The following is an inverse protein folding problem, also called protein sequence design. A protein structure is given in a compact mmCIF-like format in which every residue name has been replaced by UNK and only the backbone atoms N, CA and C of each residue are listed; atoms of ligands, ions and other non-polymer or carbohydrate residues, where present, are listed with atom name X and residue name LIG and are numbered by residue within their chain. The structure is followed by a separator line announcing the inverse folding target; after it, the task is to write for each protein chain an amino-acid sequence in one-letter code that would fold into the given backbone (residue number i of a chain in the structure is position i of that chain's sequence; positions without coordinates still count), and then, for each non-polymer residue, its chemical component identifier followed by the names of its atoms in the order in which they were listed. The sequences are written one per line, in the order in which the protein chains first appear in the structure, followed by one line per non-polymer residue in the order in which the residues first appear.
data_IF_937069338299
#
_entry.id   IF_937069338299
#
_cell.length_a   1.000
_cell.length_b   1.000
_cell.length_c   1.000
_cell.angle_alpha   90.00
_cell.angle_beta   90.00
_cell.angle_gamma   90.00
#
_symmetry.space_group_name_H-M   'P 1'
#
loop_
_entity.id
_entity.type
_entity.pdbx_description
1 polymer ?
#
# COMPACT_ATOMS: atom_id res chain seq x y z
N UNK A 1 -1.61 8.04 3.64
CA UNK A 1 -0.76 8.12 2.50
C UNK A 1 -1.20 9.67 2.33
N UNK A 2 -0.12 10.24 1.83
CA UNK A 2 -0.43 11.64 1.16
C UNK A 2 1.03 12.27 0.30
N UNK A 3 0.18 13.25 -0.68
CA UNK A 3 1.11 14.01 -1.55
C UNK A 3 0.79 15.42 -2.15
N UNK A 4 1.72 16.21 -1.93
CA UNK A 4 2.18 17.50 -1.89
C UNK A 4 2.07 17.21 -3.54
N UNK A 5 1.55 18.92 -3.90
CA UNK A 5 1.37 19.01 -5.79
C UNK A 5 0.91 17.86 -6.36
N UNK A 6 -0.09 17.26 -5.47
CA UNK A 6 -0.37 15.89 -6.76
C UNK A 6 -0.87 15.94 -8.15
N UNK A 7 -0.31 15.15 -8.80
CA UNK A 7 -0.62 15.46 -10.37
C UNK A 7 0.23 16.65 -10.87
N UNK A 8 0.88 16.93 -10.70
CA UNK A 8 2.09 17.86 -10.92
C UNK A 8 3.75 17.06 -10.84
N UNK A 9 4.19 17.52 -11.97
CA UNK A 9 5.86 16.84 -11.94
C UNK A 9 7.16 17.01 -10.73
N UNK A 10 6.75 18.16 -10.20
CA UNK A 10 6.90 18.19 -8.84
C UNK A 10 6.48 17.18 -7.58
N UNK A 11 5.22 16.23 -7.47
CA UNK A 11 4.52 15.78 -6.38
C UNK A 11 5.73 14.88 -6.15
N UNK A 12 5.71 14.99 -4.70
CA UNK A 12 5.92 14.31 -3.60
C UNK A 12 5.12 13.75 -2.60
N UNK A 13 5.09 12.46 -2.38
CA UNK A 13 4.42 11.59 -1.56
C UNK A 13 4.81 10.98 -0.48
N UNK A 14 4.33 10.98 0.13
CA UNK A 14 4.74 9.99 2.04
C UNK A 14 3.76 8.85 2.12
N UNK A 15 4.26 8.09 2.70
CA UNK A 15 3.20 6.90 3.53
C UNK A 15 3.74 6.66 5.30
N UNK A 16 2.58 6.70 5.76
CA UNK A 16 1.98 6.75 7.02
C UNK A 16 1.27 5.02 7.47
N UNK A 17 1.85 4.67 8.73
CA UNK A 17 1.38 3.36 9.42
C UNK A 17 1.39 3.54 10.51
N UNK A 18 0.50 3.41 11.06
CA UNK A 18 0.06 3.35 12.45
C UNK A 18 -0.35 1.85 13.41
N UNK A 19 0.69 1.62 14.37
CA UNK A 19 0.51 0.30 15.47
C UNK A 19 -0.46 0.66 16.44
N UNK A 20 -1.47 0.67 16.65
CA UNK A 20 -2.49 1.31 17.93
C UNK A 20 -1.68 0.63 19.00
N UNK A 21 -1.85 -0.99 19.16
CA UNK A 21 -0.99 -1.84 20.25
C UNK A 21 0.38 -1.20 20.73
N UNK A 22 1.42 -0.38 19.74
CA UNK A 22 2.81 -0.29 19.79
C UNK A 22 2.78 1.12 18.81
N UNK A 23 2.74 2.15 19.56
CA UNK A 23 2.79 3.17 18.83
C UNK A 23 4.04 3.81 18.46
N UNK A 24 5.02 3.07 19.12
CA UNK A 24 7.11 3.33 18.72
C UNK A 24 6.95 2.53 17.45
N UNK A 25 6.20 1.77 17.15
CA UNK A 25 6.60 1.35 15.73
C UNK A 25 6.29 1.89 14.55
N UNK A 26 4.82 3.15 14.73
CA UNK A 26 4.71 3.79 13.69
C UNK A 26 5.91 4.33 12.71
N UNK A 27 5.53 4.36 11.77
CA UNK A 27 6.61 4.53 10.58
C UNK A 27 6.18 5.48 9.67
N UNK A 28 6.68 6.95 9.66
CA UNK A 28 6.32 7.62 8.47
C UNK A 28 7.47 7.60 7.08
N UNK A 29 7.43 7.40 5.94
CA UNK A 29 8.22 7.66 5.04
C UNK A 29 8.04 8.01 3.71
N UNK A 30 9.01 9.01 3.18
CA UNK A 30 8.72 9.44 1.77
C UNK A 30 8.72 8.04 0.74
N UNK A 31 7.71 8.02 -0.08
CA UNK A 31 7.76 7.08 -1.30
C UNK A 31 9.14 7.56 -1.80
N UNK A 32 9.89 6.44 -2.49
CA UNK A 32 10.99 6.64 -3.45
C UNK A 32 10.75 6.35 -5.09
N UNK A 33 11.94 7.04 -5.50
CA UNK A 33 11.72 7.18 -6.79
C UNK A 33 11.13 9.06 -7.34
N UNK A 34 10.36 8.87 -8.57
CA UNK A 34 9.97 9.62 -9.29
C UNK A 34 8.08 9.57 -9.34
N UNK A 35 7.97 8.43 -9.26
CA UNK A 35 6.41 8.79 -9.64
C UNK A 35 5.55 8.90 -8.19
N UNK A 36 4.93 9.83 -7.80
CA UNK A 36 3.96 10.48 -6.91
C UNK A 36 2.69 10.92 -7.32
N UNK A 37 2.04 10.46 -6.26
CA UNK A 37 0.37 10.74 -5.84
C UNK A 37 -0.13 10.15 -4.90
N UNK A 38 -1.22 10.57 -4.36
CA UNK A 38 -2.01 9.93 -2.84
C UNK A 38 -1.74 8.43 -3.30
N UNK A 39 -2.63 7.75 -3.80
CA UNK A 39 -2.79 6.53 -4.68
C UNK A 39 -1.37 5.85 -4.23
N UNK A 40 -0.26 6.36 -4.45
CA UNK A 40 0.87 5.84 -4.39
C UNK A 40 1.60 5.49 -2.86
N UNK A 41 1.24 6.99 -2.33
CA UNK A 41 1.72 6.91 -0.80
C UNK A 41 0.95 5.79 0.10
N UNK A 42 -0.75 5.79 -0.17
CA UNK A 42 -1.54 4.76 0.25
C UNK A 42 -0.46 3.20 -0.22
N UNK A 43 -0.34 3.03 -1.36
CA UNK A 43 0.20 1.70 -1.56
C UNK A 43 1.80 1.01 -0.81
N UNK A 44 2.38 2.34 -0.77
CA UNK A 44 3.47 1.67 -0.25
C UNK A 44 3.26 1.84 1.16
N UNK A 45 2.31 2.59 2.04
CA UNK A 45 1.71 2.46 3.31
C UNK A 45 1.78 1.29 3.20
N UNK A 46 0.86 0.26 3.02
CA UNK A 46 0.60 -0.77 2.78
C UNK A 46 2.02 -2.23 2.61
N UNK A 47 2.91 -1.46 1.72
CA UNK A 47 3.88 -2.48 1.50
C UNK A 47 5.04 -2.01 3.04
N UNK A 48 4.72 -1.04 3.28
CA UNK A 48 5.52 -0.51 4.82
C UNK A 48 5.05 -1.40 5.89
N UNK A 49 3.95 -1.68 5.74
CA UNK A 49 2.95 -1.85 6.94
C UNK A 49 3.36 -3.55 7.19
N UNK A 50 3.31 -4.45 5.93
CA UNK A 50 3.23 -5.58 5.49
C UNK A 50 5.09 -5.84 6.25
N UNK A 51 5.63 -5.64 5.87
CA UNK A 51 7.16 -5.41 5.86
C UNK A 51 7.91 -5.39 6.90
N UNK A 52 6.98 -4.07 7.85
CA UNK A 52 7.55 -3.45 9.31
C UNK A 52 6.65 -4.33 10.15
N UNK A 53 5.78 -5.01 9.73
CA UNK A 53 4.72 -6.55 11.01
C UNK A 53 6.04 -7.63 11.49
N UNK A 54 5.48 -8.35 12.63
CA UNK A 54 6.14 -9.33 12.58
C UNK A 54 6.06 -10.72 11.82
N UNK A 55 6.97 -11.38 10.46
CA UNK A 55 6.39 -12.09 9.61
C UNK A 55 5.60 -13.41 9.82
N UNK A 56 5.40 -14.10 11.18
CA UNK A 56 4.91 -15.29 11.62
C UNK A 56 3.70 -14.53 12.00
N UNK A 57 3.10 -13.59 12.46
CA UNK A 57 1.50 -13.41 13.10
C UNK A 57 0.88 -12.61 11.70
N UNK A 58 -0.52 -13.19 11.92
CA UNK A 58 -1.27 -12.47 11.15
C UNK A 58 -1.33 -10.94 10.90
N UNK A 59 -2.04 -10.47 10.26
CA UNK A 59 -2.00 -8.61 10.54
C UNK A 59 -3.34 -8.38 9.41
N UNK A 60 -3.93 -7.89 10.40
CA UNK A 60 -4.97 -6.83 9.78
C UNK A 60 -4.18 -5.20 9.25
N UNK A 61 -4.80 -5.22 7.87
CA UNK A 61 -4.40 -3.50 7.37
C UNK A 61 -5.90 -2.69 7.52
N UNK A 62 -6.10 -1.95 7.84
CA UNK A 62 -7.17 -1.06 7.78
C UNK A 62 -6.63 0.59 7.04
N UNK A 63 -7.14 0.78 5.97
CA UNK A 63 -6.98 1.66 5.15
C UNK A 63 -8.59 2.62 4.85
N UNK A 64 -8.50 3.86 4.44
CA UNK A 64 -9.56 4.57 4.07
C UNK A 64 -9.51 4.91 2.45
N UNK A 65 -8.39 4.34 1.93
CA UNK A 65 -7.74 4.24 0.66
C UNK A 65 -8.91 3.28 0.02
N UNK A 66 -10.09 3.50 -0.82
CA UNK A 66 -10.72 2.43 -1.06
C UNK A 66 -10.33 2.27 -2.84
N UNK A 67 -9.22 2.99 -3.51
CA UNK A 67 -8.38 2.83 -4.69
C UNK A 67 -7.56 1.34 -4.11
N UNK A 68 -6.42 1.70 -3.33
CA UNK A 68 -5.87 0.60 -2.76
C UNK A 68 -6.08 -0.31 -2.21
N UNK A 69 -7.33 -0.73 -1.11
CA UNK A 69 -8.28 -1.91 -0.59
C UNK A 69 -8.47 -2.48 -2.39
N UNK A 70 -9.06 -1.69 -2.49
CA UNK A 70 -10.11 -2.40 -4.39
C UNK A 70 -8.71 -3.33 -5.02
N UNK A 71 -7.83 -2.32 -5.64
CA UNK A 71 -6.62 -2.62 -5.78
C UNK A 71 -5.83 -4.00 -5.80
N UNK A 72 -5.50 -4.16 -4.33
CA UNK A 72 -5.51 -4.98 -3.27
C UNK A 72 -6.51 -6.42 -2.87
N UNK A 73 -7.66 -6.05 -3.45
CA UNK A 73 -8.69 -7.20 -3.10
C UNK A 73 -9.16 -7.51 -4.48
N UNK A 74 -10.38 -6.87 -4.33
CA UNK A 74 -11.76 -7.61 -5.60
C UNK A 74 -11.01 -6.63 -6.97
N UNK A 75 -10.26 -6.26 -7.09
CA UNK A 75 -9.70 -6.16 -8.83
C UNK A 75 -8.78 -6.96 -8.86
N UNK A 76 -8.02 -7.36 -8.02
CA UNK A 76 -6.54 -8.10 -8.53
C UNK A 76 -6.84 -9.06 -9.32
N UNK A 77 -7.68 -10.08 -9.00
CA UNK A 77 -7.24 -11.45 -10.40
C UNK A 77 -7.64 -10.76 -11.84
N UNK A 78 -9.01 -9.83 -11.28
CA UNK A 78 -8.85 -9.06 -12.82
C UNK A 78 -7.84 -8.73 -13.54
N UNK A 79 -6.71 -8.03 -12.55
CA UNK A 79 -5.65 -7.13 -13.28
C UNK A 79 -4.88 -8.02 -13.13
N UNK A 80 -4.36 -9.53 -12.54
CA UNK A 80 -3.29 -10.32 -12.98
C UNK A 80 -3.89 -11.07 -14.40
N UNK A 81 -4.97 -11.43 -14.38
CA UNK A 81 -5.79 -12.07 -15.76
C UNK A 81 -5.54 -11.10 -17.04
N UNK A 82 -5.28 -9.82 -16.76
CA UNK A 82 -5.43 -9.15 -18.08
C UNK A 82 -3.96 -8.90 -18.52
N UNK A 83 -3.07 -9.35 -17.19
CA UNK A 83 -1.30 -8.90 -17.46
C UNK A 83 -1.26 -7.75 -17.29
N UNK A 84 -2.07 -6.95 -16.26
CA UNK A 84 -1.81 -5.49 -16.45
C UNK A 84 -1.92 -4.51 -17.27
N UNK A 85 -2.21 -4.85 -18.28
CA UNK A 85 -2.21 -3.49 -19.29
C UNK A 85 -3.46 -2.71 -19.16
N UNK A 86 -2.97 -1.27 -18.98
CA UNK A 86 -3.55 0.17 -18.31
C UNK A 86 -3.37 0.60 -16.74
N UNK A 87 -2.99 -0.37 -16.28
CA UNK A 87 -3.31 -0.31 -14.79
C UNK A 87 -2.36 0.58 -14.20
N UNK A 88 -2.82 1.51 -14.59
CA UNK A 88 -1.75 2.87 -13.45
C UNK A 88 -1.15 2.30 -12.17
N UNK A 89 -0.25 2.70 -11.29
CA UNK A 89 0.65 2.29 -10.70
C UNK A 89 0.68 0.91 -10.64
N UNK A 90 0.61 0.14 -11.69
CA UNK A 90 0.46 -1.49 -11.44
C UNK A 90 2.28 -1.87 -10.98
N UNK A 91 3.07 -1.12 -10.80
CA UNK A 91 4.39 -1.13 -10.31
C UNK A 91 4.28 -1.55 -8.55
N UNK A 92 3.42 -0.40 -8.20
CA UNK A 92 3.34 -0.28 -6.72
C UNK A 92 2.59 -1.33 -6.19
N UNK A 93 0.90 -1.34 -6.56
CA UNK A 93 0.48 -2.64 -6.70
C UNK A 93 0.80 -3.76 -6.54
N UNK A 94 1.73 -4.59 -7.45
CA UNK A 94 2.42 -5.64 -7.30
C UNK A 94 3.97 -5.78 -6.70
N UNK A 95 4.59 -4.59 -6.03
CA UNK A 95 5.08 -4.87 -4.77
C UNK A 95 4.16 -4.62 -3.08
N UNK A 96 3.24 -4.26 -3.08
CA UNK A 96 2.26 -4.34 -1.99
C UNK A 96 1.77 -5.80 -2.16
N UNK A 97 1.79 -6.53 -3.28
CA UNK A 97 1.35 -8.11 -2.91
C UNK A 97 2.31 -8.80 -3.39
N UNK A 98 3.59 -8.58 -3.23
CA UNK A 98 4.71 -9.22 -3.24
C UNK A 98 4.99 -9.44 -1.70
N UNK A 99 4.74 -8.68 -1.08
CA UNK A 99 5.15 -7.94 0.24
C UNK A 99 4.28 -9.21 0.70
N UNK A 100 2.43 -8.91 1.00
CA UNK A 100 1.68 -9.94 1.38
C UNK A 100 1.92 -11.14 1.49
N UNK A 101 2.09 -11.44 -0.08
CA UNK A 101 2.22 -12.77 -0.40
C UNK A 101 3.50 -13.91 0.07
N UNK A 102 4.54 -12.94 0.64
CA UNK A 102 6.12 -13.08 1.17
C UNK A 102 5.54 -13.62 3.07
N UNK A 103 4.48 -13.02 3.20
CA UNK A 103 4.41 -12.72 4.51
C UNK A 103 3.80 -14.37 5.02
N UNK A 104 4.45 -14.82 6.19
CA UNK A 104 4.10 -16.33 6.80
C UNK A 104 2.65 -16.57 7.13
N UNK A 105 2.04 -15.35 7.99
CA UNK A 105 1.08 -15.05 8.64
C UNK A 105 0.22 -14.35 8.00
N UNK A 106 -0.98 -14.38 7.97
CA UNK A 106 -2.24 -13.95 6.93
C UNK A 106 -2.61 -12.53 7.10
N UNK A 107 -2.89 -11.99 5.64
CA UNK A 107 -2.77 -11.24 6.13
C UNK A 107 -4.41 -10.28 5.91
N UNK A 108 -4.88 -9.40 6.32
CA UNK A 108 -6.79 -9.11 5.95
C UNK A 108 -6.76 -7.49 5.99
N UNK A 109 -7.34 -7.39 4.70
CA UNK A 109 -7.12 -6.25 4.01
C UNK A 109 -8.73 -5.13 4.38
N UNK A 110 -8.56 -4.70 5.38
CA UNK A 110 -10.48 -3.76 5.80
C UNK A 110 -10.05 -2.47 5.00
N UNK A 111 -11.41 -2.02 4.07
CA UNK A 111 -11.61 -0.45 4.49
C UNK A 111 -12.10 0.10 5.35
N UNK A 112 -11.97 1.13 5.18
CA UNK A 112 -12.82 2.43 6.39
C UNK A 112 -13.38 3.64 5.83
N UNK A 113 -13.92 4.11 6.71
CA UNK A 113 -14.32 5.74 5.84
C UNK A 113 -13.92 6.73 6.87
#
# INVERSE_FOLDING_TARGET
GSCVNNGCSNAISGSGIHFPENPNRDLGSRVPGNDHSNQIGELYAITQAVRHSNTNKNLILISDSEYTVHSLTSRLDKTENRGWTGIKNHHWIKEAIEAIREKKGAVAICWTK
#
